data_IF_906978149179
#
_entry.id   IF_906978149179
#
_cell.length_a   1.000
_cell.length_b   1.000
_cell.length_c   1.000
_cell.angle_alpha   90.00
_cell.angle_beta   90.00
_cell.angle_gamma   90.00
#
_symmetry.space_group_name_H-M   'P 1'
#
loop_
_entity.id
_entity.type
_entity.pdbx_description
1 polymer ?
#
# COMPACT_ATOMS: atom_id res chain seq x y z
N UNK A 1 -30.14 -7.35 -26.15
CA UNK A 1 -29.78 -7.98 -24.79
C UNK A 1 -28.07 -7.27 -25.18
N UNK A 2 -27.37 -7.33 -26.25
CA UNK A 2 -26.02 -6.66 -26.29
C UNK A 2 -25.84 -5.06 -25.89
N UNK A 3 -27.06 -4.53 -26.47
CA UNK A 3 -26.72 -2.69 -26.79
C UNK A 3 -27.31 -2.29 -25.30
N UNK A 4 -27.94 -3.24 -24.39
CA UNK A 4 -28.03 -2.50 -22.47
C UNK A 4 -26.74 -2.87 -22.41
N UNK A 5 -26.04 -3.88 -22.36
CA UNK A 5 -24.78 -4.65 -21.63
C UNK A 5 -23.67 -2.83 -21.32
N UNK A 6 -23.61 -2.56 -23.19
CA UNK A 6 -22.49 -1.66 -23.71
C UNK A 6 -22.34 -0.27 -22.74
N UNK A 7 -24.31 -0.21 -22.54
CA UNK A 7 -24.17 1.20 -22.10
C UNK A 7 -23.82 1.26 -20.45
N UNK A 8 -23.93 0.00 -20.08
CA UNK A 8 -23.64 0.01 -18.06
C UNK A 8 -21.93 -0.21 -18.50
N UNK A 9 -21.28 -0.69 -19.08
CA UNK A 9 -19.60 -0.51 -18.75
C UNK A 9 -19.64 1.22 -19.01
N UNK A 10 -20.25 1.86 -20.33
CA UNK A 10 -19.56 3.30 -20.35
C UNK A 10 -19.94 4.28 -19.28
N UNK A 11 -20.76 3.71 -18.34
CA UNK A 11 -21.79 4.54 -16.96
C UNK A 11 -20.53 4.00 -16.33
N UNK A 12 -19.57 2.99 -15.53
CA UNK A 12 -18.81 2.43 -14.73
C UNK A 12 -17.04 2.79 -15.02
N UNK A 13 -17.15 4.03 -15.85
CA UNK A 13 -15.65 3.97 -15.98
C UNK A 13 -15.60 5.05 -14.75
N UNK A 14 -14.61 4.87 -13.65
CA UNK A 14 -14.26 5.73 -12.61
C UNK A 14 -13.35 6.43 -13.08
N UNK A 15 -13.78 7.87 -12.91
CA UNK A 15 -12.77 9.01 -12.77
C UNK A 15 -11.59 8.98 -12.54
N UNK A 16 -10.58 9.18 -13.26
CA UNK A 16 -9.17 9.34 -12.97
C UNK A 16 -9.17 10.50 -12.33
N UNK A 17 -9.74 11.08 -10.98
CA UNK A 17 -9.38 12.62 -10.42
C UNK A 17 -8.49 12.52 -8.97
N UNK A 18 -7.76 10.95 -9.24
CA UNK A 18 -6.95 11.08 -7.76
C UNK A 18 -5.62 11.70 -8.20
N UNK A 19 -5.07 12.34 -7.45
CA UNK A 19 -4.08 12.83 -7.60
C UNK A 19 -2.58 11.82 -6.55
N UNK A 20 -1.22 12.44 -7.19
CA UNK A 20 -0.57 12.11 -6.42
C UNK A 20 -0.36 11.81 -4.77
N UNK A 21 -0.78 12.98 -4.27
CA UNK A 21 -0.84 13.23 -2.69
C UNK A 21 -1.93 12.60 -2.36
N UNK A 22 -2.89 12.06 -3.21
CA UNK A 22 -3.87 11.56 -2.49
C UNK A 22 -3.65 9.87 -2.59
N UNK A 23 -3.18 9.54 -3.96
CA UNK A 23 -2.24 8.22 -4.31
C UNK A 23 -1.55 7.88 -2.90
N UNK A 24 -0.67 9.16 -2.56
CA UNK A 24 0.13 8.81 -1.50
C UNK A 24 -0.45 8.58 0.28
N UNK A 25 -1.62 9.20 0.17
CA UNK A 25 -2.43 9.67 1.80
C UNK A 25 -2.95 8.11 1.61
N UNK A 26 -3.93 7.27 0.91
CA UNK A 26 -4.09 5.86 0.60
C UNK A 26 -3.25 5.16 0.92
N UNK A 27 -1.84 5.18 0.33
CA UNK A 27 -0.77 3.99 0.67
C UNK A 27 -0.37 3.84 1.84
N UNK A 28 -0.14 5.28 1.90
CA UNK A 28 0.31 5.33 3.92
C UNK A 28 -0.92 5.10 4.96
N UNK A 29 -2.27 5.43 4.60
CA UNK A 29 -3.48 5.13 5.13
C UNK A 29 -3.45 3.44 5.51
N UNK A 30 -3.18 2.64 4.24
CA UNK A 30 -3.35 1.22 4.27
C UNK A 30 -2.38 0.67 4.94
N UNK A 31 -0.92 1.40 5.06
CA UNK A 31 0.54 0.54 5.38
C UNK A 31 0.72 0.74 7.07
N UNK A 32 0.46 2.28 7.39
CA UNK A 32 0.54 2.31 9.06
C UNK A 32 -0.39 1.73 10.19
N UNK A 33 -1.63 1.84 9.62
CA UNK A 33 -2.44 0.82 10.35
C UNK A 33 -3.22 1.01 11.64
N UNK A 34 -3.66 -0.26 12.23
CA UNK A 34 -3.87 -0.43 13.86
C UNK A 34 -2.53 -1.19 13.94
N UNK A 35 -2.03 -1.92 12.99
CA UNK A 35 -1.02 -2.71 13.06
C UNK A 35 -0.07 -1.94 13.85
N UNK A 36 1.10 -1.05 13.39
CA UNK A 36 1.73 -0.80 13.87
C UNK A 36 1.74 -0.41 15.38
N UNK A 37 0.49 0.53 15.70
CA UNK A 37 0.12 0.92 17.59
C UNK A 37 0.36 -0.28 18.89
N UNK A 38 -0.18 -1.66 18.07
CA UNK A 38 -0.33 -2.71 18.95
C UNK A 38 0.73 -3.60 18.88
N UNK A 39 1.61 -3.73 17.88
CA UNK A 39 2.38 -5.24 17.36
C UNK A 39 3.79 -4.61 17.44
N UNK A 40 3.90 -3.48 17.66
CA UNK A 40 5.43 -2.87 17.85
C UNK A 40 5.54 -2.98 19.26
N UNK A 41 4.22 -2.36 20.14
CA UNK A 41 4.13 -2.62 21.58
C UNK A 41 4.91 -3.90 22.06
N UNK A 42 4.02 -4.82 21.53
CA UNK A 42 4.63 -6.45 22.00
C UNK A 42 5.73 -6.71 21.08
N UNK A 43 5.98 -6.39 20.05
CA UNK A 43 7.19 -6.46 19.65
C UNK A 43 8.29 -6.29 20.58
N UNK A 44 8.41 -4.99 21.48
CA UNK A 44 9.34 -4.21 22.01
C UNK A 44 9.28 -5.19 23.64
N UNK A 45 7.84 -5.51 23.90
CA UNK A 45 7.70 -6.03 25.32
C UNK A 45 8.15 -7.50 25.35
N UNK A 46 7.70 -8.32 24.05
CA UNK A 46 8.37 -10.11 24.10
C UNK A 46 10.05 -10.03 23.23
N UNK A 47 10.23 -9.82 22.46
CA UNK A 47 11.33 -10.09 21.91
C UNK A 47 12.41 -9.09 21.71
N UNK A 48 12.33 -7.80 21.34
CA UNK A 48 13.81 -6.81 21.17
C UNK A 48 13.89 -6.35 22.43
N UNK A 49 12.73 -6.11 23.39
CA UNK A 49 13.34 -4.72 24.42
C UNK A 49 13.67 -3.18 23.24
N UNK A 50 14.24 -2.36 24.11
CA UNK A 50 14.85 -1.19 23.81
C UNK A 50 15.44 -1.09 22.18
N UNK A 51 15.91 -2.69 21.59
CA UNK A 51 16.19 -2.49 20.84
C UNK A 51 15.42 -2.56 19.33
N UNK A 52 14.67 -2.89 19.89
CA UNK A 52 12.99 -2.50 18.51
C UNK A 52 13.43 -1.83 17.53
N UNK A 53 13.58 -0.74 17.50
CA UNK A 53 14.39 0.54 17.31
C UNK A 53 15.26 -0.20 15.78
N UNK A 54 16.28 -0.96 16.00
CA UNK A 54 17.20 -1.22 15.15
C UNK A 54 16.30 -2.69 14.28
N UNK A 55 15.75 -3.43 14.88
CA UNK A 55 14.78 -4.11 13.96
C UNK A 55 13.92 -3.58 12.77
N UNK A 56 13.38 -2.22 13.34
CA UNK A 56 12.48 -1.21 12.81
C UNK A 56 13.45 -1.21 11.67
N UNK A 57 14.46 -0.67 11.67
CA UNK A 57 15.53 0.18 11.00
C UNK A 57 15.99 -1.59 9.19
N UNK A 58 16.25 -2.28 9.94
CA UNK A 58 16.06 -3.32 9.04
C UNK A 58 14.95 -3.84 8.14
N UNK A 59 13.75 -3.82 9.45
CA UNK A 59 12.57 -3.94 8.16
C UNK A 59 12.37 -3.12 6.73
N UNK A 60 12.60 -1.39 8.11
CA UNK A 60 12.34 -0.51 6.52
C UNK A 60 13.37 -0.64 5.43
N UNK A 61 14.63 -1.48 5.57
CA UNK A 61 15.57 -1.62 4.40
C UNK A 61 14.56 -2.57 3.01
N UNK A 62 14.71 -3.30 3.90
CA UNK A 62 13.98 -4.72 3.37
C UNK A 62 12.61 -4.40 2.89
N UNK A 63 11.68 -3.54 3.14
CA UNK A 63 10.61 -2.81 2.68
C UNK A 63 11.05 -2.30 1.60
N UNK A 64 12.24 -1.38 1.50
CA UNK A 64 12.13 -0.45 0.51
C UNK A 64 12.43 -1.07 -1.04
N UNK A 65 13.37 -2.33 -0.46
CA UNK A 65 14.10 -2.65 -1.19
C UNK A 65 12.86 -3.47 -2.36
N UNK A 66 11.92 -4.11 -1.35
CA UNK A 66 10.29 -4.83 -2.09
C UNK A 66 10.02 -3.47 -2.98
N UNK A 67 9.84 -2.34 -2.13
CA UNK A 67 8.35 -1.72 -2.45
C UNK A 67 8.90 -0.82 -4.20
N UNK A 68 10.62 -1.64 -4.32
CA UNK A 68 11.30 -0.39 -5.41
C UNK A 68 10.89 -1.71 -6.85
N UNK A 69 11.04 -2.90 -6.24
CA UNK A 69 10.63 -4.10 -7.36
C UNK A 69 9.16 -4.42 -7.73
N UNK A 70 8.15 -3.73 -6.56
CA UNK A 70 6.86 -3.32 -6.77
C UNK A 70 7.10 -1.72 -7.59
N UNK A 71 7.10 -1.12 -7.34
CA UNK A 71 7.23 0.06 -8.19
C UNK A 71 7.62 0.12 -9.57
N UNK A 72 8.45 -0.67 -10.13
CA UNK A 72 9.15 -1.19 -11.19
C UNK A 72 7.74 -2.22 -12.10
N UNK A 73 7.06 -3.07 -11.00
CA UNK A 73 6.07 -3.88 -11.93
C UNK A 73 4.61 -2.57 -12.26
N UNK A 74 4.44 -2.11 -10.78
CA UNK A 74 3.31 -1.13 -10.98
C UNK A 74 3.81 0.01 -12.56
N UNK A 75 4.48 0.73 -12.67
CA UNK A 75 5.15 1.37 -13.87
C UNK A 75 5.23 0.53 -14.83
N UNK A 76 5.15 -0.79 -15.18
CA UNK A 76 5.18 -2.01 -16.39
C UNK A 76 3.88 -2.76 -16.91
N UNK A 77 2.94 -2.32 -15.88
CA UNK A 77 1.64 -2.67 -15.80
C UNK A 77 0.44 -1.71 -15.63
N UNK A 78 0.18 -0.71 -16.18
CA UNK A 78 -0.64 0.46 -15.42
C UNK A 78 -2.36 -0.11 -15.49
N UNK A 79 -2.26 -1.31 -15.22
CA UNK A 79 -3.77 -2.05 -14.96
C UNK A 79 -4.14 -1.42 -13.13
N UNK A 80 -5.30 -1.17 -13.45
CA UNK A 80 -6.22 -1.32 -12.23
C UNK A 80 -5.65 -3.05 -11.95
N UNK A 81 -4.93 -3.09 -10.31
CA UNK A 81 -4.01 -4.49 -10.45
C UNK A 81 -5.52 -5.74 -9.90
#
# INVERSE_FOLDING_TARGET
MEILQAEIDTRNELRRDLNWIQLLAIGLGCTIGAGIFVLSGQAAAKYSGPSVIISFIITGVIALLSSLSYSELGAMMPSSG
#
